data_IF_323143407283
#
_entry.id   IF_323143407283
#
_cell.length_a   1.000
_cell.length_b   1.000
_cell.length_c   1.000
_cell.angle_alpha   90.00
_cell.angle_beta   90.00
_cell.angle_gamma   90.00
#
_symmetry.space_group_name_H-M   'P 1'
#
loop_
_entity.id
_entity.type
_entity.pdbx_description
1 polymer ?
#
# COMPACT_ATOMS: atom_id res chain seq x y z
N UNK A 1 -2.72 -1.65 -13.07
CA UNK A 1 -3.92 -2.94 -12.45
C UNK A 1 -2.65 -3.51 -11.30
N UNK A 2 -2.84 -4.29 -10.49
CA UNK A 2 -2.07 -4.74 -9.42
C UNK A 2 -2.07 -6.53 -10.14
N UNK A 3 -0.56 -7.02 -10.27
CA UNK A 3 -0.84 -7.78 -10.41
C UNK A 3 -0.40 -8.67 -9.27
N UNK A 4 -0.93 -9.78 -8.43
CA UNK A 4 -0.61 -10.52 -7.32
C UNK A 4 -0.35 -12.24 -7.80
N UNK A 5 1.10 -12.41 -7.14
CA UNK A 5 1.98 -13.15 -7.08
C UNK A 5 1.75 -14.45 -6.14
N UNK A 6 1.13 -14.38 -5.25
CA UNK A 6 0.90 -15.18 -4.25
C UNK A 6 -0.24 -14.99 -2.96
N UNK A 7 -0.95 -15.77 -2.46
CA UNK A 7 -2.01 -15.33 -1.85
C UNK A 7 -1.84 -16.68 -0.64
N UNK A 8 -1.92 -16.24 0.54
CA UNK A 8 -1.63 -16.84 1.78
C UNK A 8 -3.15 -16.29 2.79
N UNK A 9 -3.48 -17.20 3.91
CA UNK A 9 -4.65 -16.81 5.07
C UNK A 9 -3.69 -16.44 6.08
N UNK A 10 -3.88 -15.42 6.76
CA UNK A 10 -3.62 -14.61 8.19
C UNK A 10 -4.79 -15.52 9.00
N UNK A 11 -4.27 -16.43 9.63
CA UNK A 11 -5.37 -17.11 10.56
C UNK A 11 -5.19 -16.11 12.16
N UNK A 12 -4.48 -15.37 12.13
CA UNK A 12 -5.08 -14.38 13.46
C UNK A 12 -5.95 -13.48 12.91
N UNK A 13 -6.15 -12.38 11.97
CA UNK A 13 -6.55 -11.58 11.46
C UNK A 13 -7.66 -12.50 10.92
N UNK A 14 -7.67 -13.35 10.55
CA UNK A 14 -8.57 -14.14 9.71
C UNK A 14 -8.82 -13.32 8.55
N UNK A 15 -7.71 -13.00 7.92
CA UNK A 15 -7.69 -12.52 6.68
C UNK A 15 -6.93 -12.68 5.53
N UNK A 16 -7.11 -12.46 4.03
CA UNK A 16 -6.34 -12.81 2.94
C UNK A 16 -5.30 -11.90 2.90
N UNK A 17 -3.89 -12.83 2.78
CA UNK A 17 -2.68 -11.55 2.48
C UNK A 17 -2.10 -12.19 1.03
N UNK A 18 -1.84 -11.10 0.35
CA UNK A 18 -1.42 -11.16 -1.12
C UNK A 18 -0.04 -9.87 -1.13
N UNK A 19 0.75 -10.46 -1.88
CA UNK A 19 1.49 -9.85 -2.51
C UNK A 19 2.05 -9.80 -4.21
N UNK A 20 2.35 -8.57 -4.41
CA UNK A 20 2.05 -8.25 -5.74
C UNK A 20 3.06 -7.11 -6.46
N UNK A 21 2.73 -6.89 -7.18
CA UNK A 21 3.22 -5.04 -8.07
C UNK A 21 2.49 -4.52 -8.72
N UNK A 22 2.53 -3.65 -8.61
CA UNK A 22 1.88 -2.44 -9.76
C UNK A 22 2.97 -1.43 -10.31
N UNK A 23 2.48 -0.52 -11.72
CA UNK A 23 3.39 1.15 -11.47
C UNK A 23 3.09 1.99 -10.69
N UNK A 24 3.71 3.19 -11.67
CA UNK A 24 3.48 4.48 -10.62
C UNK A 24 2.51 4.65 -11.22
N UNK A 25 1.85 4.55 -12.63
CA UNK A 25 0.73 5.24 -12.90
C UNK A 25 -0.68 4.72 -12.13
N UNK A 26 -0.45 3.59 -11.78
CA UNK A 26 -1.76 3.20 -11.09
C UNK A 26 -1.57 3.56 -9.93
N UNK A 27 -0.62 3.53 -9.08
CA UNK A 27 -0.49 4.03 -7.59
C UNK A 27 -0.73 5.60 -7.78
N UNK A 28 -0.25 6.52 -8.58
CA UNK A 28 -0.68 7.95 -8.79
C UNK A 28 -2.50 8.27 -9.18
N UNK A 29 -3.04 7.07 -9.53
CA UNK A 29 -4.26 6.92 -10.33
C UNK A 29 -5.30 6.50 -9.80
N UNK A 30 -4.65 6.15 -8.94
CA UNK A 30 -5.78 5.09 -7.95
C UNK A 30 -5.50 4.61 -6.34
N UNK A 31 -4.10 4.93 -5.95
CA UNK A 31 -3.58 4.93 -4.42
C UNK A 31 -4.00 5.80 -4.04
N UNK A 32 -3.26 6.94 -4.61
CA UNK A 32 -3.29 8.71 -3.91
C UNK A 32 -4.90 9.22 -3.47
N UNK A 33 -5.91 8.98 -4.02
CA UNK A 33 -7.03 9.14 -3.44
C UNK A 33 -7.75 8.29 -2.11
N UNK A 34 -6.56 7.34 -2.33
CA UNK A 34 -7.31 6.49 -1.03
C UNK A 34 -6.71 7.28 0.39
N UNK A 35 -5.50 7.98 0.79
CA UNK A 35 -4.72 8.46 1.45
C UNK A 35 -5.58 9.18 2.71
N UNK A 36 -6.65 10.01 2.39
CA UNK A 36 -7.19 10.50 3.50
C UNK A 36 -8.30 9.53 4.64
N UNK A 37 -8.55 8.20 3.93
CA UNK A 37 -9.54 7.39 4.11
C UNK A 37 -9.97 6.90 5.81
N UNK A 38 -8.15 6.78 6.25
CA UNK A 38 -8.17 6.59 7.99
C UNK A 38 -8.27 7.90 8.65
N UNK A 39 -8.60 8.84 8.22
CA UNK A 39 -8.60 10.41 8.46
C UNK A 39 -7.67 10.68 9.17
N UNK A 40 -6.17 9.94 9.22
CA UNK A 40 -5.28 10.84 9.90
C UNK A 40 -3.97 10.75 8.96
N UNK A 41 -3.41 12.52 9.02
CA UNK A 41 -2.71 12.69 8.33
C UNK A 41 -1.26 12.77 9.10
N UNK A 42 -0.22 11.55 8.75
CA UNK A 42 0.82 11.70 9.24
C UNK A 42 1.92 12.57 8.46
N UNK A 43 2.29 13.62 10.07
CA UNK A 43 2.90 15.00 9.49
C UNK A 43 4.05 14.78 9.00
N UNK A 44 4.16 15.06 7.80
CA UNK A 44 5.58 15.29 7.09
C UNK A 44 6.60 15.13 8.07
N UNK A 45 7.78 13.94 7.91
CA UNK A 45 8.65 14.40 8.96
C UNK A 45 10.36 14.68 8.98
N UNK A 46 10.90 14.46 7.59
CA UNK A 46 11.72 15.48 7.66
C UNK A 46 11.74 15.82 5.74
N UNK A 47 11.84 16.72 5.58
CA UNK A 47 12.00 17.06 3.92
C UNK A 47 13.01 16.68 3.63
N UNK A 48 14.40 16.30 4.25
CA UNK A 48 15.28 16.01 4.05
C UNK A 48 15.52 14.78 3.02
N UNK A 49 14.79 13.79 4.52
CA UNK A 49 14.82 12.59 4.32
C UNK A 49 13.35 11.99 2.93
N UNK A 50 12.54 12.84 2.48
CA UNK A 50 11.71 12.83 1.50
C UNK A 50 12.27 13.57 0.41
N UNK A 51 13.12 14.48 0.35
CA UNK A 51 13.97 14.98 -1.11
C UNK A 51 14.91 13.82 -1.56
N UNK A 52 15.70 12.94 -0.65
CA UNK A 52 16.72 12.19 -1.02
C UNK A 52 15.38 10.63 -1.84
N UNK A 53 14.40 10.73 -0.83
CA UNK A 53 13.31 9.68 -1.59
C UNK A 53 13.35 9.55 -2.71
N UNK A 54 12.87 11.29 -3.15
CA UNK A 54 12.42 11.83 -4.59
C UNK A 54 13.49 11.58 -5.25
N UNK A 55 14.36 12.04 -5.71
CA UNK A 55 15.73 11.95 -6.20
C UNK A 55 15.50 9.99 -6.26
N UNK A 56 15.58 8.85 -5.17
CA UNK A 56 15.77 7.66 -5.88
C UNK A 56 14.94 7.22 -6.51
N UNK A 57 13.74 7.38 -6.81
CA UNK A 57 12.46 7.45 -7.33
C UNK A 57 12.21 7.90 -9.00
N UNK A 58 13.11 9.16 -8.95
CA UNK A 58 13.30 9.49 -10.52
C UNK A 58 14.48 8.66 -10.98
N UNK A 59 15.09 8.18 -10.08
CA UNK A 59 16.76 7.62 -10.35
C UNK A 59 15.90 5.90 -10.66
N UNK A 60 15.02 5.62 -10.47
CA UNK A 60 14.71 4.37 -10.46
C UNK A 60 15.32 3.28 -9.26
N UNK A 61 14.46 3.52 -7.80
CA UNK A 61 15.01 3.03 -7.25
C UNK A 61 13.77 1.98 -6.62
N UNK A 62 14.18 0.87 -6.34
CA UNK A 62 12.69 0.07 -5.91
C UNK A 62 11.70 0.55 -4.29
N UNK A 63 10.90 1.31 -4.59
CA UNK A 63 10.31 1.46 -2.99
C UNK A 63 10.05 0.47 -2.32
N UNK A 64 10.37 0.48 -0.46
CA UNK A 64 9.52 -0.68 0.14
C UNK A 64 8.27 -0.72 -0.52
N UNK A 65 7.78 -2.37 -0.13
CA UNK A 65 6.18 -2.63 -0.70
C UNK A 65 5.17 -0.93 0.47
N UNK A 66 4.47 -0.77 -1.06
CA UNK A 66 2.73 0.21 0.08
C UNK A 66 2.23 -1.62 0.40
N UNK A 67 1.43 -1.10 1.84
CA UNK A 67 0.68 -1.82 2.10
C UNK A 67 -0.78 -1.17 2.60
N UNK A 68 -1.70 -2.09 1.21
CA UNK A 68 -2.83 -1.68 1.14
C UNK A 68 -4.08 -2.65 1.59
N UNK A 69 -5.14 -2.40 2.02
CA UNK A 69 -6.28 -3.11 2.96
C UNK A 69 -7.81 -3.05 2.28
N UNK A 70 -8.20 -3.92 2.14
CA UNK A 70 -9.43 -4.35 2.25
C UNK A 70 -10.37 -4.96 2.97
N UNK A 71 -12.11 -4.71 3.29
CA UNK A 71 -12.51 -4.58 4.11
C UNK A 71 -13.53 -6.08 3.29
N UNK A 72 -13.81 -7.30 3.71
CA UNK A 72 -14.61 -8.18 2.76
C UNK A 72 -15.19 -9.86 3.43
N UNK A 73 -16.45 -9.46 3.84
CA UNK A 73 -16.66 -10.78 4.37
C UNK A 73 -16.67 -12.14 3.71
N UNK A 74 -16.83 -11.79 2.23
CA UNK A 74 -17.03 -13.05 1.14
C UNK A 74 -15.79 -13.84 0.53
N UNK A 75 -14.65 -12.86 0.92
CA UNK A 75 -13.21 -13.10 0.11
C UNK A 75 -12.17 -14.30 1.38
N UNK A 76 -13.41 -14.83 2.48
CA UNK A 76 -11.67 -15.15 3.07
C UNK A 76 -11.44 -17.11 2.95
N UNK A 77 -11.98 -17.28 2.12
CA UNK A 77 -12.10 -19.26 2.01
C UNK A 77 -11.44 -18.86 0.16
N UNK A 78 -10.72 -19.87 0.09
CA UNK A 78 -10.60 -20.29 -1.29
C UNK A 78 -9.84 -19.26 -2.27
N UNK A 79 -9.66 -18.08 -1.65
CA UNK A 79 -9.21 -16.71 -2.46
C UNK A 79 -7.75 -17.19 -3.56
N UNK A 80 -8.04 -17.37 -4.86
CA UNK A 80 -7.18 -17.59 -5.71
C UNK A 80 -6.53 -16.25 -6.62
N UNK A 81 -4.86 -16.11 -7.10
CA UNK A 81 -4.17 -15.19 -6.81
C UNK A 81 -5.38 -14.04 -8.14
N UNK A 82 -6.13 -15.05 -9.32
CA UNK A 82 -6.96 -13.93 -9.96
C UNK A 82 -8.11 -13.41 -9.43
N UNK A 83 -8.46 -14.20 -7.97
CA UNK A 83 -10.01 -13.94 -7.43
C UNK A 83 -8.99 -12.37 -6.86
N UNK A 84 -8.27 -12.17 -5.99
CA UNK A 84 -7.62 -11.45 -5.44
C UNK A 84 -7.70 -10.23 -6.30
N UNK A 85 -6.71 -10.11 -7.27
CA UNK A 85 -6.35 -9.45 -8.15
C UNK A 85 -7.79 -8.70 -8.80
N UNK A 86 -8.97 -9.94 -9.37
CA UNK A 86 -10.22 -8.71 -9.17
C UNK A 86 -10.77 -8.73 -8.40
N UNK A 87 -11.57 -8.86 -7.38
CA UNK A 87 -11.32 -7.94 -5.93
C UNK A 87 -10.79 -6.76 -5.52
N UNK A 88 -9.52 -6.30 -6.20
CA UNK A 88 -8.81 -5.47 -5.63
C UNK A 88 -9.31 -4.45 -6.80
N UNK A 89 -9.42 -4.68 -8.30
CA UNK A 89 -9.82 -3.72 -9.05
C UNK A 89 -11.16 -3.20 -8.80
N UNK A 90 -12.14 -4.27 -8.71
CA UNK A 90 -13.40 -3.50 -8.48
C UNK A 90 -13.57 -3.04 -7.19
N UNK A 91 -12.53 -2.92 -6.26
CA UNK A 91 -12.99 -1.99 -4.88
C UNK A 91 -12.42 -1.49 -5.27
N UNK A 92 -11.03 -0.77 -5.79
CA UNK A 92 -9.48 -0.48 -5.05
C UNK A 92 -9.93 0.71 -4.29
N UNK A 93 -11.40 1.79 -5.14
CA UNK A 93 -11.74 3.02 -4.57
C UNK A 93 -12.40 2.61 -2.94
N UNK A 94 -12.54 1.22 -2.26
CA UNK A 94 -12.79 1.48 -1.03
C UNK A 94 -11.66 0.47 -0.46
N UNK A 95 -10.49 1.21 -0.79
CA UNK A 95 -9.20 0.24 -0.13
C UNK A 95 -8.90 1.63 0.84
N UNK A 96 -7.78 0.88 1.80
CA UNK A 96 -7.41 1.73 2.94
C UNK A 96 -5.69 1.71 2.49
N UNK A 97 -4.88 2.85 2.99
CA UNK A 97 -3.06 2.57 2.61
C UNK A 97 -2.86 2.38 4.20
N UNK A 98 -2.94 1.01 4.74
CA UNK A 98 -2.04 0.81 5.99
C UNK A 98 -0.78 1.13 6.54
N UNK A 99 0.29 1.46 5.07
CA UNK A 99 1.21 1.58 5.22
C UNK A 99 2.03 1.62 3.73
N UNK A 100 2.66 3.35 3.91
CA UNK A 100 3.76 4.09 2.84
C UNK A 100 2.94 4.96 2.25
N UNK A 101 1.99 5.76 2.78
CA UNK A 101 1.49 6.92 2.23
C UNK A 101 2.61 8.25 2.18
N UNK A 102 3.67 8.26 3.19
CA UNK A 102 4.47 8.82 2.92
C UNK A 102 5.25 8.89 1.46
N UNK A 103 5.68 7.65 1.09
CA UNK A 103 6.01 7.29 -0.15
C UNK A 103 5.02 7.81 -0.78
N UNK A 104 3.95 7.81 -0.91
CA UNK A 104 2.82 8.16 -2.03
C UNK A 104 3.19 9.70 -2.66
N UNK A 105 3.06 10.40 -1.12
CA UNK A 105 3.13 11.80 -1.34
C UNK A 105 4.28 12.31 -2.30
N UNK A 106 5.34 11.44 -1.45
CA UNK A 106 7.04 11.40 -2.31
C UNK A 106 7.18 11.32 -3.88
N UNK A 107 6.11 9.41 -4.54
CA UNK A 107 5.68 9.53 -5.62
C UNK A 107 4.99 10.77 -6.04
N UNK A 108 3.97 11.07 -5.56
CA UNK A 108 3.33 12.43 -5.84
C UNK A 108 3.98 13.56 -6.55
N UNK A 109 5.21 13.94 -5.72
CA UNK A 109 5.77 15.16 -5.85
C UNK A 109 7.12 14.31 -6.89
N UNK A 110 7.43 13.54 -6.40
CA UNK A 110 8.69 12.76 -8.45
C UNK A 110 8.07 13.03 -9.60
N UNK A 111 6.30 12.77 -9.48
CA UNK A 111 5.93 12.87 -10.59
C UNK A 111 5.86 13.99 -12.08
N UNK A 112 5.75 15.26 -11.25
CA UNK A 112 6.24 16.79 -11.56
C UNK A 112 7.29 16.89 -12.23
N UNK A 113 8.80 15.80 -12.00
CA UNK A 113 9.53 15.74 -13.06
C UNK A 113 9.78 15.10 -14.33
N UNK A 114 10.34 15.57 -15.18
CA UNK A 114 10.35 15.39 -16.62
C UNK A 114 11.04 14.28 -16.95
N UNK A 115 11.83 13.61 -15.87
CA UNK A 115 12.72 12.54 -15.93
C UNK A 115 12.13 11.10 -15.47
N UNK A 116 10.76 11.73 -14.46
CA UNK A 116 9.79 10.60 -14.10
C UNK A 116 9.59 9.58 -15.17
N UNK A 117 9.53 8.15 -14.61
CA UNK A 117 8.74 6.98 -15.38
C UNK A 117 7.95 6.69 -14.82
N UNK A 118 6.57 6.80 -15.25
CA UNK A 118 5.43 6.43 -14.45
C UNK A 118 4.95 4.48 -14.86
N UNK A 119 5.69 4.30 -15.63
CA UNK A 119 6.33 2.57 -15.77
C UNK A 119 6.59 1.76 -15.17
N UNK A 120 7.51 2.57 -14.04
CA UNK A 120 8.47 1.95 -12.76
C UNK A 120 7.68 1.36 -12.06
N UNK A 121 7.88 -0.54 -11.59
CA UNK A 121 7.21 -0.82 -10.49
C UNK A 121 7.43 -0.72 -9.34
N UNK A 122 6.58 -0.83 -8.44
CA UNK A 122 6.72 -1.06 -7.28
C UNK A 122 5.90 -2.31 -6.51
N UNK A 123 6.46 -2.99 -5.50
CA UNK A 123 5.60 -4.07 -4.80
C UNK A 123 4.33 -3.35 -3.69
N UNK A 124 3.45 -4.54 -3.60
CA UNK A 124 2.45 -3.93 -2.73
C UNK A 124 2.02 -5.20 -2.05
N UNK A 125 1.82 -5.25 -0.77
CA UNK A 125 1.22 -5.88 0.21
C UNK A 125 -0.35 -5.46 0.18
N UNK A 126 -1.36 -6.73 -0.13
CA UNK A 126 -2.51 -6.86 0.23
C UNK A 126 -3.11 -7.29 1.46
N UNK A 127 -4.24 -6.62 2.07
CA UNK A 127 -4.46 -7.37 3.01
C UNK A 127 -6.06 -7.20 2.94
N UNK A 128 -6.86 -8.62 2.60
CA UNK A 128 -8.03 -8.46 2.49
C UNK A 128 -8.65 -9.40 3.92
N UNK A 129 -9.42 -8.21 4.99
CA UNK A 129 -9.69 -8.68 6.19
C UNK A 129 -11.32 -8.70 6.17
N UNK A 130 -11.82 -9.94 6.88
CA UNK A 130 -12.97 -9.84 7.53
C UNK A 130 -14.12 -8.85 8.08
N UNK A 131 -13.25 -8.54 8.91
CA UNK A 131 -14.09 -7.34 9.76
C UNK A 131 -12.92 -5.91 9.66
N UNK A 132 -13.50 -4.90 9.86
CA UNK A 132 -13.03 -3.72 10.06
C UNK A 132 -11.92 -3.60 11.14
N UNK A 133 -12.19 -3.91 12.01
CA UNK A 133 -11.62 -4.05 13.65
C UNK A 133 -10.26 -4.73 13.69
N UNK A 134 -10.45 -6.06 13.02
CA UNK A 134 -8.94 -7.17 12.70
C UNK A 134 -8.18 -5.79 11.86
N UNK A 135 -8.70 -5.59 10.62
CA UNK A 135 -7.47 -4.41 10.46
C UNK A 135 -6.75 -3.33 11.30
N UNK A 136 -7.62 -2.64 11.61
CA UNK A 136 -7.64 -1.76 12.89
C UNK A 136 -6.19 -2.55 13.98
N UNK A 137 -6.93 -4.13 14.60
CA UNK A 137 -5.36 -4.75 15.26
C UNK A 137 -4.49 -4.79 14.01
N UNK A 138 -4.52 -5.08 13.23
CA UNK A 138 -2.93 -4.97 12.23
C UNK A 138 -2.92 -3.93 12.07
N UNK A 139 -3.07 -2.78 11.71
CA UNK A 139 -2.95 -1.47 11.81
C UNK A 139 -1.69 -1.16 12.89
N UNK A 140 -2.10 -1.21 13.83
CA UNK A 140 -1.87 -1.07 15.52
C UNK A 140 -0.43 -1.88 15.87
N UNK A 141 -0.42 -3.05 15.13
CA UNK A 141 0.49 -4.39 15.41
C UNK A 141 1.80 -3.90 14.54
N UNK A 142 1.23 -2.87 13.72
CA UNK A 142 2.45 -3.02 12.04
C UNK A 142 3.10 -1.71 12.87
N UNK A 143 2.08 -0.71 13.25
CA UNK A 143 2.96 0.67 13.79
C UNK A 143 3.88 0.30 15.03
N UNK A 144 3.33 -0.53 15.90
CA UNK A 144 3.69 -0.46 17.05
C UNK A 144 5.43 -1.34 16.81
N UNK A 145 5.44 -2.33 15.31
CA UNK A 145 6.53 -2.76 15.72
C UNK A 145 8.26 -2.31 14.54
N UNK A 146 7.50 -0.86 14.18
CA UNK A 146 8.40 -0.07 14.05
C UNK A 146 8.67 1.28 14.91
N UNK A 147 8.76 1.58 15.92
CA UNK A 147 8.47 2.79 16.75
C UNK A 147 10.70 2.69 16.70
N UNK A 148 10.84 3.90 16.15
CA UNK A 148 12.09 4.62 16.39
C UNK A 148 12.67 4.71 17.25
N UNK A 149 13.82 3.53 17.79
CA UNK A 149 14.34 3.48 19.03
C UNK A 149 15.53 4.30 19.64
N UNK A 150 14.48 4.70 20.46
CA UNK A 150 15.12 6.24 20.95
C UNK A 150 16.11 5.75 21.97
N UNK A 151 17.34 6.48 21.22
CA UNK A 151 18.67 6.63 22.16
C UNK A 151 18.87 6.93 22.75
#
# INVERSE_FOLDING_TARGET
>A
MIKIYSTDRDEVIQSVVAVGRADYKFALDSLLPLLDRFGEQRKLQSKTFYARLKADIISGCIMPPITLAFVSEELVSGVTNKKAEQFIHENISEGYILDGMQRLNTLREASDSEDFDSKRPFLVNVIIAKKYDLLLYRMITLNNGQRPMTA
#
